data_IF_829718062745
#
_entry.id   IF_829718062745
#
_cell.length_a   1.000
_cell.length_b   1.000
_cell.length_c   1.000
_cell.angle_alpha   90.00
_cell.angle_beta   90.00
_cell.angle_gamma   90.00
#
_symmetry.space_group_name_H-M   'P 1'
#
loop_
_entity.id
_entity.type
_entity.pdbx_description
1 polymer ?
#
# COMPACT_ATOMS: atom_id res chain seq x y z
N UNK A 1 3.82 -7.64 -14.56
CA UNK A 1 4.02 -5.93 -13.98
C UNK A 1 5.37 -7.03 -13.27
N UNK A 2 6.93 -6.61 -13.86
CA UNK A 2 7.49 -7.04 -12.76
C UNK A 2 7.85 -6.39 -11.13
N UNK A 3 7.82 -6.83 -10.14
CA UNK A 3 8.04 -6.71 -8.40
C UNK A 3 8.87 -4.77 -8.64
N UNK A 4 9.56 -4.68 -9.40
CA UNK A 4 10.47 -3.84 -10.04
C UNK A 4 10.05 -2.49 -10.75
N UNK A 5 9.00 -2.90 -11.17
CA UNK A 5 8.23 -1.40 -12.28
C UNK A 5 7.49 -0.66 -11.18
N UNK A 6 6.45 -2.27 -9.78
CA UNK A 6 5.83 -1.46 -8.86
C UNK A 6 6.45 -0.63 -8.50
N UNK A 7 7.89 -1.06 -7.70
CA UNK A 7 8.20 -0.54 -6.67
C UNK A 7 8.86 1.02 -7.82
N UNK A 8 9.07 1.26 -8.67
CA UNK A 8 9.81 2.33 -9.05
C UNK A 8 8.70 3.25 -9.25
N UNK A 9 7.75 2.95 -9.77
CA UNK A 9 6.16 3.70 -9.63
C UNK A 9 5.45 4.30 -8.65
N UNK A 10 5.71 3.40 -7.57
CA UNK A 10 5.83 4.02 -6.26
C UNK A 10 6.38 5.26 -5.71
N UNK A 11 7.76 4.88 -6.11
CA UNK A 11 8.92 6.00 -5.71
C UNK A 11 8.24 6.81 -6.28
N UNK A 12 8.15 6.88 -7.56
CA UNK A 12 7.87 8.35 -8.34
C UNK A 12 6.32 9.05 -7.56
N UNK A 13 5.86 8.17 -7.66
CA UNK A 13 3.93 8.78 -7.14
C UNK A 13 4.38 9.40 -5.72
N UNK A 14 5.50 9.04 -4.72
CA UNK A 14 5.26 9.01 -3.11
C UNK A 14 6.40 10.12 -2.92
N UNK A 15 7.11 10.34 -3.65
CA UNK A 15 8.57 11.32 -3.49
C UNK A 15 8.74 12.25 -2.30
N UNK A 16 7.87 12.91 -2.03
CA UNK A 16 7.54 13.68 -1.02
C UNK A 16 7.01 13.37 0.56
N UNK A 17 6.22 12.34 0.50
CA UNK A 17 5.24 12.56 1.47
C UNK A 17 5.69 11.10 2.47
N UNK A 18 6.10 9.98 1.79
CA UNK A 18 6.18 8.62 2.13
C UNK A 18 6.43 7.59 1.34
N UNK A 19 7.49 6.82 1.94
CA UNK A 19 8.30 6.21 1.18
C UNK A 19 7.80 4.49 1.08
N UNK A 20 6.49 4.64 -0.10
CA UNK A 20 5.51 3.32 -0.03
C UNK A 20 6.39 2.40 -0.96
N UNK A 21 7.60 2.37 -1.15
CA UNK A 21 8.65 1.37 -2.30
C UNK A 21 8.66 0.48 -1.17
N UNK A 22 8.80 0.62 0.27
CA UNK A 22 9.32 -0.11 1.55
C UNK A 22 8.02 -1.04 1.42
N UNK A 23 6.49 -0.65 1.31
CA UNK A 23 5.63 -1.51 1.12
C UNK A 23 5.56 -2.85 0.75
N UNK A 24 6.53 -3.01 -0.61
CA UNK A 24 6.72 -3.98 -1.38
C UNK A 24 7.64 -5.38 -0.75
N UNK A 25 7.93 -5.20 0.63
CA UNK A 25 8.52 -5.73 1.41
C UNK A 25 7.81 -6.40 2.48
N UNK A 26 6.94 -5.61 3.00
CA UNK A 26 5.89 -5.66 3.87
C UNK A 26 4.60 -6.69 3.64
N UNK A 27 4.05 -6.49 4.56
CA UNK A 27 2.24 -7.32 4.73
C UNK A 27 1.66 -6.07 5.29
N UNK A 28 1.13 -5.82 4.01
CA UNK A 28 -0.22 -4.41 3.90
C UNK A 28 -1.27 -5.64 3.34
N UNK A 29 -1.90 -5.31 4.24
CA UNK A 29 -4.15 -5.22 4.21
C UNK A 29 -4.99 -4.02 4.16
N UNK A 30 -6.34 -4.55 4.14
CA UNK A 30 -7.14 -3.03 4.15
C UNK A 30 -6.90 -2.09 3.32
N UNK A 31 -6.29 -2.52 2.03
CA UNK A 31 -6.33 -1.09 1.39
C UNK A 31 -7.58 -0.39 0.90
N UNK A 32 -7.94 0.70 1.33
CA UNK A 32 -8.76 1.29 0.73
C UNK A 32 -8.89 3.44 0.31
N UNK A 33 -9.81 3.55 -0.69
CA UNK A 33 -9.75 4.65 -0.75
C UNK A 33 -11.22 5.53 0.38
N UNK A 34 -10.40 6.45 0.63
CA UNK A 34 -10.49 7.62 1.29
C UNK A 34 -11.15 8.92 1.02
N UNK A 35 -11.64 10.02 0.63
CA UNK A 35 -12.31 11.24 0.53
C UNK A 35 -12.62 11.92 1.65
N UNK A 36 -11.71 13.18 1.61
CA UNK A 36 -11.95 13.91 3.22
C UNK A 36 -11.94 15.53 2.54
N UNK A 37 -13.37 16.33 2.24
CA UNK A 37 -13.34 17.22 1.64
C UNK A 37 -13.33 18.12 2.49
N UNK A 38 -12.54 18.26 3.89
CA UNK A 38 -12.35 19.39 4.02
C UNK A 38 -10.56 19.81 4.10
N UNK A 39 -9.87 18.59 3.88
CA UNK A 39 -8.48 18.97 3.27
C UNK A 39 -8.68 19.59 2.11
N UNK A 40 -7.35 20.17 1.40
CA UNK A 40 -6.82 20.72 0.41
C UNK A 40 -6.68 19.28 -0.56
N UNK A 41 -5.95 18.23 0.18
CA UNK A 41 -5.76 16.87 -0.69
C UNK A 41 -6.72 15.97 -0.30
N UNK A 42 -7.88 15.84 -1.14
CA UNK A 42 -9.10 15.21 -0.61
C UNK A 42 -9.09 13.91 -1.26
N UNK A 43 -8.29 13.10 -1.72
CA UNK A 43 -8.28 11.74 -2.17
C UNK A 43 -7.16 11.14 -1.61
N UNK A 44 -8.02 10.17 -0.47
CA UNK A 44 -6.73 9.68 0.37
C UNK A 44 -6.86 7.74 -0.08
N UNK A 45 -5.72 7.06 0.58
CA UNK A 45 -5.78 5.94 0.18
C UNK A 45 -5.39 5.37 1.49
N UNK A 46 -6.00 4.70 2.21
CA UNK A 46 -6.15 4.34 3.34
C UNK A 46 -5.35 2.77 3.43
N UNK A 47 -4.42 1.87 4.52
CA UNK A 47 -3.93 0.50 4.43
C UNK A 47 -3.01 0.65 5.88
N UNK A 48 -3.65 -0.91 6.22
CA UNK A 48 -2.87 -1.24 7.24
C UNK A 48 -1.18 -1.86 7.02
N UNK A 49 -0.62 -2.11 8.25
CA UNK A 49 1.11 -2.72 7.68
C UNK A 49 0.91 -3.80 9.41
N UNK A 50 1.11 -4.91 8.85
CA UNK A 50 1.74 -5.37 10.20
C UNK A 50 2.73 -5.50 11.02
N UNK A 51 3.35 -4.62 10.24
CA UNK A 51 5.05 -4.61 10.74
C UNK A 51 5.26 -2.71 11.15
N UNK A 52 6.32 -2.70 11.73
CA UNK A 52 6.30 -1.16 11.77
C UNK A 52 7.29 -0.45 10.68
N UNK A 53 6.48 0.35 10.38
CA UNK A 53 6.53 1.65 9.11
C UNK A 53 6.13 2.84 9.67
N UNK A 54 7.05 3.39 8.68
CA UNK A 54 6.92 5.36 8.96
C UNK A 54 6.88 6.15 10.34
N UNK A 55 7.69 5.37 11.33
CA UNK A 55 7.78 5.91 12.72
C UNK A 55 6.61 5.01 13.33
N UNK A 56 5.73 4.27 13.14
CA UNK A 56 4.25 4.17 13.39
C UNK A 56 4.83 2.52 13.81
N UNK A 57 3.73 1.97 15.19
CA UNK A 57 3.44 0.46 15.18
C UNK A 57 3.17 -0.12 14.53
N UNK A 58 2.97 -1.43 14.39
CA UNK A 58 2.61 -2.17 13.77
C UNK A 58 1.02 -2.53 13.78
N UNK A 59 0.19 -2.95 12.51
CA UNK A 59 -1.02 -2.58 12.83
C UNK A 59 -1.82 -0.72 12.88
N UNK A 60 -0.51 -0.16 12.41
CA UNK A 60 -1.44 1.16 12.25
C UNK A 60 -2.04 1.98 11.06
N UNK A 61 -2.85 2.38 10.81
CA UNK A 61 -3.48 3.20 9.48
C UNK A 61 -2.71 4.45 9.22
N UNK A 62 -2.42 3.81 8.18
CA UNK A 62 -1.22 4.58 7.73
C UNK A 62 -2.13 5.14 6.16
N UNK A 63 -2.75 6.54 6.37
CA UNK A 63 -3.32 7.19 4.88
C UNK A 63 -2.44 7.87 4.06
N UNK A 64 -2.43 8.11 2.79
CA UNK A 64 -1.97 8.76 1.69
C UNK A 64 -2.85 9.87 1.09
N UNK A 65 -2.69 10.87 1.56
CA UNK A 65 -3.32 11.98 0.44
C UNK A 65 -3.07 12.55 -0.76
N UNK A 66 -3.83 13.04 -1.86
CA UNK A 66 -3.01 13.50 -3.41
C UNK A 66 -4.43 14.10 -3.25
N UNK A 67 -3.92 15.26 -4.16
CA UNK A 67 -4.57 16.35 -5.12
C UNK A 67 -5.44 15.84 -5.97
N UNK A 68 -4.46 14.92 -7.05
CA UNK A 68 -5.17 14.33 -8.21
C UNK A 68 -5.91 12.84 -8.02
N UNK A 69 -6.88 13.38 -8.08
CA UNK A 69 -7.73 11.73 -8.13
C UNK A 69 -7.25 10.49 -8.85
N UNK A 70 -6.44 10.73 -10.15
CA UNK A 70 -6.45 9.70 -10.68
C UNK A 70 -4.74 9.04 -9.81
N UNK A 71 -3.98 9.94 -9.31
CA UNK A 71 -2.67 9.62 -8.40
C UNK A 71 -3.02 8.77 -7.12
N UNK A 72 -4.11 8.85 -6.75
CA UNK A 72 -4.76 8.48 -5.71
C UNK A 72 -5.33 6.74 -6.67
N UNK A 73 -5.99 6.83 -7.16
CA UNK A 73 -6.04 5.56 -8.27
C UNK A 73 -5.13 4.93 -8.59
N UNK A 74 -4.07 5.44 -8.76
CA UNK A 74 -3.20 4.36 -8.99
C UNK A 74 -2.29 4.23 -8.31
N UNK A 75 -1.85 4.59 -6.94
CA UNK A 75 -1.58 3.85 -5.77
C UNK A 75 -2.09 2.95 -5.19
N UNK A 76 -3.86 3.65 -5.20
CA UNK A 76 -4.37 2.31 -4.92
C UNK A 76 -4.80 0.79 -5.63
N UNK A 77 -4.59 1.11 -7.04
CA UNK A 77 -4.21 0.07 -7.82
C UNK A 77 -3.04 -0.77 -7.91
N UNK A 78 -1.68 -0.40 -7.32
CA UNK A 78 -0.35 -0.96 -6.67
C UNK A 78 -0.89 -1.28 -5.49
N UNK A 79 -1.05 -0.79 -4.21
CA UNK A 79 -1.36 -1.50 -3.39
C UNK A 79 -2.04 -2.41 -2.95
N UNK A 80 -3.32 -2.56 -3.81
CA UNK A 80 -4.22 -3.78 -3.86
C UNK A 80 -3.61 -5.07 -4.84
N UNK A 81 -2.47 -4.78 -5.60
CA UNK A 81 -1.91 -5.44 -6.14
C UNK A 81 -1.11 -6.52 -5.30
N UNK A 82 -0.28 -5.31 -4.56
CA UNK A 82 0.95 -6.19 -3.46
C UNK A 82 0.22 -6.89 -2.40
N UNK A 83 -1.34 -6.44 -2.05
CA UNK A 83 -2.15 -7.39 -1.08
C UNK A 83 -2.59 -8.51 -1.36
N UNK A 84 -2.85 -8.76 -2.81
CA UNK A 84 -3.22 -9.80 -3.27
C UNK A 84 -1.89 -10.59 -3.54
N UNK A 85 -0.75 -10.44 -3.54
CA UNK A 85 0.40 -11.24 -3.71
C UNK A 85 0.49 -11.67 -2.97
N UNK A 86 0.46 -10.86 -1.43
CA UNK A 86 0.66 -11.58 -0.26
C UNK A 86 -0.46 -12.17 0.28
N UNK A 87 -1.34 -12.43 -0.02
CA UNK A 87 -2.45 -13.38 -0.20
C UNK A 87 -1.99 -14.61 -0.81
N UNK A 88 -1.40 -14.73 -2.01
CA UNK A 88 -1.41 -16.10 -2.54
C UNK A 88 0.02 -16.60 -2.06
N UNK A 89 0.83 -15.78 -1.56
CA UNK A 89 2.25 -16.30 -0.65
C UNK A 89 1.55 -16.54 0.41
N UNK A 90 0.99 -15.97 1.07
CA UNK A 90 0.53 -17.19 2.71
C UNK A 90 -0.51 -18.42 2.20
N UNK A 91 -1.41 -18.15 1.53
CA UNK A 91 -1.89 -19.09 1.31
C UNK A 91 -1.23 -20.24 0.02
N UNK A 92 -0.28 -20.09 -0.29
CA UNK A 92 0.92 -21.31 -1.00
C UNK A 92 1.62 -21.70 0.36
N UNK A 93 2.17 -20.64 1.28
CA UNK A 93 2.69 -21.23 2.46
C UNK A 93 1.97 -22.41 3.40
N UNK A 94 0.53 -22.08 3.76
CA UNK A 94 -0.18 -22.74 4.28
C UNK A 94 -0.61 -23.73 3.73
N UNK A 95 -0.69 -23.72 1.99
CA UNK A 95 -0.72 -25.06 1.57
C UNK A 95 0.27 -26.01 1.72
N UNK A 96 1.72 -25.82 1.68
CA UNK A 96 2.76 -26.56 2.05
C UNK A 96 3.23 -26.95 3.27
N UNK A 97 2.63 -26.86 4.40
CA UNK A 97 2.59 -26.86 5.61
C UNK A 97 1.41 -28.53 5.73
N UNK A 98 0.89 -28.59 5.03
CA UNK A 98 -0.61 -29.19 5.28
C UNK A 98 0.18 -30.83 4.41
N UNK A 99 1.30 -31.29 4.53
CA UNK A 99 2.13 -32.53 3.81
C UNK A 99 2.82 -33.55 4.67
#
# INVERSE_FOLDING_TARGET
MEKEAIKLRLVDLTKRDMDLAKLMDLTIYEVSREIDWSQKKNYGVSFHVLEFYDNKPANHLHTVFRYKEADAFEILSLLLRIEKQFDKMRNAYISVEWK
#
